data_IF_873660927017
#
_entry.id   IF_873660927017
#
_cell.length_a   1.000
_cell.length_b   1.000
_cell.length_c   1.000
_cell.angle_alpha   90.00
_cell.angle_beta   90.00
_cell.angle_gamma   90.00
#
_symmetry.space_group_name_H-M   'P 1'
#
loop_
_entity.id
_entity.type
_entity.pdbx_description
1 polymer ?
#
# COMPACT_ATOMS: atom_id res chain seq x y z
N UNK A 1 -1.87 -39.62 23.19
CA UNK A 1 -2.07 -39.79 21.52
C UNK A 1 -2.84 -38.52 21.38
N UNK A 2 -3.60 -38.45 22.14
CA UNK A 2 -4.64 -37.19 22.56
C UNK A 2 -4.41 -35.91 23.45
N UNK A 3 -3.39 -36.41 24.38
CA UNK A 3 -2.93 -34.75 24.93
C UNK A 3 -1.99 -34.49 24.25
N UNK A 4 -0.85 -35.25 23.48
CA UNK A 4 -0.09 -33.97 23.25
C UNK A 4 -0.17 -33.01 21.71
N UNK A 5 -1.42 -33.88 21.34
CA UNK A 5 -2.47 -33.07 20.19
C UNK A 5 -2.98 -31.65 20.47
N UNK A 6 -3.57 -32.00 22.11
CA UNK A 6 -4.35 -30.91 22.67
C UNK A 6 -3.25 -29.97 22.77
N UNK A 7 -1.65 -30.12 23.49
CA UNK A 7 -0.63 -29.53 23.67
C UNK A 7 0.06 -28.77 22.98
N UNK A 8 0.22 -29.56 22.02
CA UNK A 8 0.62 -28.78 20.32
C UNK A 8 -0.36 -27.66 20.21
N UNK A 9 -1.48 -27.77 19.97
CA UNK A 9 -2.65 -27.28 19.79
C UNK A 9 -2.85 -25.83 20.67
N UNK A 10 -2.73 -25.91 21.75
CA UNK A 10 -2.82 -24.94 22.90
C UNK A 10 -1.48 -24.04 22.34
N UNK A 11 -0.24 -24.31 22.09
CA UNK A 11 0.95 -24.06 22.43
C UNK A 11 0.86 -22.97 20.84
N UNK A 12 0.81 -24.31 20.01
CA UNK A 12 -0.04 -22.66 18.21
C UNK A 12 -0.75 -21.48 18.33
N UNK A 13 -1.60 -22.13 19.46
CA UNK A 13 -2.69 -21.01 19.29
C UNK A 13 -2.06 -19.92 20.75
N UNK A 14 -1.31 -19.78 21.47
CA UNK A 14 -0.53 -19.32 22.29
C UNK A 14 0.19 -18.53 21.17
N UNK A 15 0.72 -18.99 20.11
CA UNK A 15 1.98 -18.00 19.35
C UNK A 15 1.14 -17.48 18.46
N UNK A 16 -0.19 -17.98 17.70
CA UNK A 16 -0.53 -16.67 17.17
C UNK A 16 -1.43 -15.63 18.02
N UNK A 17 -1.66 -15.79 18.64
CA UNK A 17 -2.35 -14.90 19.50
C UNK A 17 -1.45 -13.81 19.75
N UNK A 18 -0.25 -14.75 19.94
CA UNK A 18 0.90 -13.32 20.48
C UNK A 18 1.20 -12.52 18.86
N UNK A 19 0.95 -13.38 17.98
CA UNK A 19 1.32 -12.38 16.91
C UNK A 19 0.23 -11.64 15.87
N UNK A 20 -0.79 -11.38 16.71
CA UNK A 20 -1.94 -10.73 16.57
C UNK A 20 -2.34 -11.23 15.35
N UNK A 21 -2.38 -12.52 14.76
CA UNK A 21 -3.17 -13.21 14.01
C UNK A 21 -4.41 -13.47 14.24
N UNK A 22 -5.24 -13.41 13.63
CA UNK A 22 -7.02 -13.65 13.83
C UNK A 22 -7.15 -14.65 12.69
N UNK A 23 -7.68 -15.95 13.70
CA UNK A 23 -7.90 -16.88 13.38
C UNK A 23 -9.49 -16.89 12.96
N UNK A 24 -9.70 -16.85 11.54
CA UNK A 24 -11.32 -17.44 11.22
C UNK A 24 -11.93 -18.21 10.98
N UNK A 25 -11.02 -19.24 11.51
CA UNK A 25 -12.07 -20.43 10.76
C UNK A 25 -13.20 -21.04 12.39
N UNK A 26 -13.06 -20.27 13.74
CA UNK A 26 -13.38 -20.85 14.78
C UNK A 26 -14.08 -19.98 15.49
N UNK A 27 -15.09 -19.97 16.43
CA UNK A 27 -15.83 -18.85 16.91
C UNK A 27 -16.42 -18.34 16.21
N UNK A 28 -17.31 -16.77 17.04
CA UNK A 28 -18.07 -15.95 15.93
C UNK A 28 -18.04 -15.07 15.19
N UNK A 29 -17.96 -15.48 13.46
CA UNK A 29 -17.49 -15.34 12.49
C UNK A 29 -17.43 -13.76 12.37
N UNK A 30 -18.64 -12.74 12.71
CA UNK A 30 -19.09 -11.31 12.75
C UNK A 30 -18.12 -10.23 13.45
N UNK A 31 -17.66 -11.48 15.05
CA UNK A 31 -16.58 -10.60 15.82
C UNK A 31 -15.47 -10.31 15.30
N UNK A 32 -14.84 -11.18 14.82
CA UNK A 32 -13.76 -11.80 14.37
C UNK A 32 -13.43 -10.96 12.86
N UNK A 33 -14.69 -10.84 11.98
CA UNK A 33 -14.18 -9.89 11.00
C UNK A 33 -14.16 -8.65 11.55
N UNK A 34 -15.13 -8.08 12.36
CA UNK A 34 -14.84 -6.49 12.79
C UNK A 34 -13.91 -6.34 13.32
N UNK A 35 -13.37 -6.98 13.66
CA UNK A 35 -11.56 -6.86 14.44
C UNK A 35 -10.77 -7.12 13.57
N UNK A 36 -11.06 -7.76 12.77
CA UNK A 36 -9.78 -7.90 11.37
C UNK A 36 -10.06 -6.43 10.63
N UNK A 37 -11.78 -5.76 9.99
CA UNK A 37 -11.70 -4.66 9.49
C UNK A 37 -11.35 -3.53 9.83
N UNK A 38 -11.20 -3.16 11.35
CA UNK A 38 -11.11 -2.29 11.80
C UNK A 38 -9.58 -1.66 11.62
N UNK A 39 -8.44 -2.73 11.76
CA UNK A 39 -6.93 -2.28 11.28
C UNK A 39 -7.48 -1.32 10.02
N UNK A 40 -7.59 -2.31 8.96
CA UNK A 40 -7.71 -1.82 7.69
C UNK A 40 -8.77 -0.61 7.46
N UNK A 41 -9.88 -0.29 7.78
CA UNK A 41 -10.52 1.24 8.00
C UNK A 41 -9.58 2.05 8.41
N UNK A 42 -9.07 1.82 9.80
CA UNK A 42 -8.19 2.46 10.52
C UNK A 42 -6.67 2.61 9.11
N UNK A 43 -6.26 1.85 8.43
CA UNK A 43 -5.35 2.33 7.55
C UNK A 43 -5.68 3.38 6.52
N UNK A 44 -7.27 2.83 5.61
CA UNK A 44 -7.40 3.54 4.82
C UNK A 44 -7.25 5.17 5.16
N UNK A 45 -8.03 4.83 6.62
CA UNK A 45 -8.25 6.71 7.06
C UNK A 45 -6.82 7.39 7.38
N UNK A 46 -5.61 6.81 7.91
CA UNK A 46 -4.88 6.97 8.07
C UNK A 46 -4.05 7.76 6.97
N UNK A 47 -4.22 6.48 5.31
CA UNK A 47 -3.60 6.88 3.65
C UNK A 47 -4.26 8.02 3.58
N UNK A 48 -5.70 8.21 3.91
CA UNK A 48 -6.22 9.61 3.48
C UNK A 48 -5.74 10.70 3.95
N UNK A 49 -5.55 10.65 5.93
CA UNK A 49 -4.97 11.70 6.04
C UNK A 49 -4.04 12.47 5.75
N UNK A 50 -2.64 11.46 5.72
CA UNK A 50 -1.51 11.89 5.23
C UNK A 50 -1.52 12.53 4.06
N UNK A 51 -2.54 12.03 2.64
CA UNK A 51 -2.62 12.33 1.75
C UNK A 51 -3.19 14.09 1.71
N UNK A 52 -3.97 13.84 2.31
CA UNK A 52 -4.60 15.61 2.35
C UNK A 52 -3.78 16.68 3.51
N UNK A 53 -3.01 16.23 4.26
CA UNK A 53 -1.35 17.05 4.75
C UNK A 53 -1.22 17.07 4.05
N UNK A 54 -0.43 16.33 3.21
CA UNK A 54 0.75 16.67 2.15
C UNK A 54 -0.28 17.68 0.99
N UNK A 55 -1.11 17.72 0.67
CA UNK A 55 -2.03 18.76 -0.21
C UNK A 55 -2.07 19.62 0.56
N UNK A 56 -2.27 20.03 1.49
CA UNK A 56 -2.05 21.62 2.55
C UNK A 56 -0.98 22.15 2.88
N UNK A 57 0.03 20.89 3.11
CA UNK A 57 1.33 21.48 2.73
C UNK A 57 2.14 22.19 1.17
N UNK A 58 2.04 21.26 0.72
CA UNK A 58 2.50 21.64 -0.86
C UNK A 58 1.62 23.22 -1.12
N UNK A 59 -0.10 23.10 -0.75
CA UNK A 59 -0.46 24.25 -1.41
C UNK A 59 -0.65 25.69 -0.38
N UNK A 60 -0.23 25.40 0.84
CA UNK A 60 0.76 26.64 1.21
C UNK A 60 2.04 27.26 1.42
N UNK A 61 2.71 25.98 1.51
CA UNK A 61 3.99 26.60 1.06
C UNK A 61 4.63 26.22 -0.27
N UNK A 62 3.93 25.71 -1.38
CA UNK A 62 5.12 26.03 -2.59
C UNK A 62 4.07 27.03 -3.33
N UNK A 63 2.35 26.37 -3.40
CA UNK A 63 1.44 27.55 -4.02
C UNK A 63 0.31 27.09 -4.78
N UNK A 64 -0.05 27.71 -5.37
CA UNK A 64 -1.27 27.06 -6.25
C UNK A 64 -1.46 26.52 -7.28
N UNK A 65 -0.46 26.77 -8.07
CA UNK A 65 -0.06 25.95 -9.21
C UNK A 65 0.67 24.50 -9.08
N UNK A 66 1.38 24.43 -7.79
CA UNK A 66 1.95 23.07 -7.56
C UNK A 66 0.94 22.33 -6.58
N UNK A 67 -0.20 23.23 -5.96
CA UNK A 67 -1.33 21.84 -5.71
C UNK A 67 -2.46 21.61 -6.60
N UNK A 68 -2.45 22.52 -8.13
CA UNK A 68 -3.23 22.09 -9.25
C UNK A 68 -2.52 20.93 -10.07
N UNK A 69 -1.07 21.14 -10.14
CA UNK A 69 -0.25 19.86 -10.43
C UNK A 69 -0.66 19.10 -10.22
N UNK A 70 -0.56 18.70 -8.62
CA UNK A 70 -0.43 17.47 -8.00
C UNK A 70 -1.95 16.86 -7.77
N UNK A 71 -3.12 17.99 -8.01
CA UNK A 71 -4.22 17.76 -8.14
C UNK A 71 -4.63 16.87 -9.30
N UNK A 72 -4.26 17.26 -10.49
CA UNK A 72 -4.24 16.55 -11.71
C UNK A 72 -3.76 15.89 -12.50
N UNK A 73 -2.58 15.26 -11.23
CA UNK A 73 -2.10 13.38 -11.25
C UNK A 73 -3.02 12.77 -10.64
N UNK A 74 -3.89 12.97 -9.78
CA UNK A 74 -4.42 12.53 -8.93
C UNK A 74 -4.93 11.15 -9.70
N UNK A 75 -5.86 11.53 -10.51
CA UNK A 75 -6.59 10.40 -11.47
C UNK A 75 -5.64 9.40 -12.48
N UNK A 76 -4.42 9.67 -12.32
CA UNK A 76 -3.75 8.90 -13.13
C UNK A 76 -2.80 7.99 -11.78
N UNK A 77 -2.63 8.56 -10.64
CA UNK A 77 -1.61 7.85 -9.79
C UNK A 77 -3.22 7.15 -9.23
N UNK A 78 -4.39 7.27 -8.62
CA UNK A 78 -5.31 6.48 -8.44
C UNK A 78 -5.07 5.17 -8.86
N UNK A 79 -5.30 5.14 -10.34
CA UNK A 79 -5.24 4.33 -11.17
C UNK A 79 -4.21 3.15 -11.45
N UNK A 80 -2.46 3.51 -10.77
CA UNK A 80 -2.03 2.83 -10.85
C UNK A 80 -1.85 2.21 -9.17
N UNK A 81 -2.23 2.73 -8.34
CA UNK A 81 -2.96 2.50 -7.25
C UNK A 81 -3.37 1.37 -7.19
N UNK A 82 -5.30 1.31 -7.36
CA UNK A 82 -5.63 0.60 -7.40
C UNK A 82 -5.12 -0.88 -8.55
N UNK A 83 -5.04 -0.62 -9.41
CA UNK A 83 -4.14 -2.05 -10.52
C UNK A 83 -3.15 -2.70 -9.34
N UNK A 84 -2.36 -1.80 -8.41
CA UNK A 84 -1.35 -2.62 -7.64
C UNK A 84 -1.97 -2.99 -6.21
N UNK A 85 -3.25 -2.72 -5.68
CA UNK A 85 -4.19 -3.20 -4.90
C UNK A 85 -5.25 -4.18 -5.80
N UNK A 86 -5.27 -4.14 -6.68
CA UNK A 86 -5.93 -5.28 -7.30
C UNK A 86 -5.31 -6.75 -7.04
N UNK A 87 -3.67 -6.53 -8.03
CA UNK A 87 -2.82 -7.78 -8.01
C UNK A 87 -2.51 -8.39 -6.94
N UNK A 88 -2.64 -7.21 -5.79
CA UNK A 88 -2.00 -7.46 -4.02
C UNK A 88 -3.76 -8.60 -3.13
N UNK A 89 -4.76 -8.07 -4.14
CA UNK A 89 -5.97 -8.62 -3.08
C UNK A 89 -6.18 -10.37 -3.87
N UNK A 90 -5.94 -10.27 -5.68
CA UNK A 90 -5.83 -11.35 -6.06
C UNK A 90 -4.89 -12.72 -5.40
N UNK A 91 -3.30 -11.98 -5.52
CA UNK A 91 -3.03 -13.38 -4.47
C UNK A 91 -3.01 -13.10 -3.36
N UNK A 92 -3.60 -12.86 -2.28
CA UNK A 92 -4.04 -12.87 -1.30
C UNK A 92 -5.02 -13.81 -1.52
N UNK A 93 -6.15 -13.40 -1.84
CA UNK A 93 -7.45 -14.86 -2.16
C UNK A 93 -6.66 -16.13 -2.29
N UNK A 94 -6.01 -16.10 -3.24
CA UNK A 94 -4.85 -17.81 -3.70
C UNK A 94 -3.90 -18.09 -2.49
N UNK A 95 -3.66 -17.58 -1.57
CA UNK A 95 -2.81 -17.25 -0.48
C UNK A 95 -3.65 -17.90 0.72
N UNK A 96 -4.58 -17.35 1.10
CA UNK A 96 -5.81 -17.39 1.94
C UNK A 96 -6.15 -19.06 1.78
N UNK A 97 -6.96 -19.68 1.01
CA UNK A 97 -7.23 -20.77 0.26
C UNK A 97 -5.91 -21.57 1.09
N UNK A 98 -5.32 -21.32 0.11
CA UNK A 98 -3.91 -22.71 0.79
C UNK A 98 -3.51 -22.59 2.34
N UNK A 99 -3.71 -21.18 2.87
CA UNK A 99 -3.62 -21.13 4.02
C UNK A 99 -4.68 -22.25 5.33
N UNK A 100 -5.71 -21.85 4.32
CA UNK A 100 -7.28 -22.60 4.87
C UNK A 100 -7.01 -24.34 4.49
N UNK A 101 -6.47 -24.45 3.40
CA UNK A 101 -6.06 -26.14 3.32
C UNK A 101 -4.90 -26.46 4.10
N UNK A 102 -4.20 -26.09 4.96
CA UNK A 102 -3.14 -25.95 5.85
C UNK A 102 -1.95 -26.95 4.69
N UNK A 103 -2.30 -26.69 3.48
CA UNK A 103 -1.43 -26.74 2.48
C UNK A 103 0.00 -25.61 2.25
N UNK A 104 1.12 -26.46 3.29
CA UNK A 104 2.37 -25.12 3.48
C UNK A 104 3.02 -24.69 2.58
N UNK A 105 3.46 -25.96 1.61
CA UNK A 105 3.96 -25.99 0.48
C UNK A 105 3.73 -24.70 -0.63
N UNK A 106 2.53 -24.99 -1.06
CA UNK A 106 1.82 -24.19 -1.79
C UNK A 106 1.85 -23.09 -1.40
N UNK A 107 1.53 -22.35 0.07
CA UNK A 107 1.37 -21.11 0.51
C UNK A 107 3.09 -20.48 0.02
N UNK A 108 4.11 -21.35 0.25
CA UNK A 108 5.30 -21.02 -0.15
C UNK A 108 5.50 -20.68 -1.29
N UNK A 109 5.28 -21.70 -2.46
CA UNK A 109 5.29 -21.26 -3.86
C UNK A 109 4.64 -19.71 -4.07
N UNK A 110 3.69 -19.80 -3.41
CA UNK A 110 2.17 -18.70 -3.61
C UNK A 110 3.00 -17.42 -3.55
N UNK A 111 3.29 -17.08 -2.66
CA UNK A 111 4.21 -16.26 -1.88
C UNK A 111 5.41 -15.67 -2.64
N UNK A 112 6.45 -17.05 -2.99
CA UNK A 112 7.17 -16.61 -3.91
C UNK A 112 6.88 -15.76 -5.17
N UNK A 113 5.72 -16.69 -5.62
CA UNK A 113 5.40 -16.52 -7.20
C UNK A 113 4.59 -14.48 -6.85
N UNK A 114 3.80 -14.27 -5.73
CA UNK A 114 3.25 -13.30 -5.95
C UNK A 114 3.90 -11.83 -5.83
N UNK A 115 5.45 -12.70 -5.15
CA UNK A 115 6.77 -11.18 -4.94
C UNK A 115 7.45 -11.09 -6.31
N UNK A 116 7.39 -12.05 -6.92
CA UNK A 116 8.06 -12.20 -8.28
C UNK A 116 7.15 -11.22 -9.62
N UNK A 117 5.98 -11.69 -9.29
CA UNK A 117 4.92 -10.74 -9.85
C UNK A 117 4.78 -9.13 -10.10
N UNK A 118 4.79 -9.31 -8.61
CA UNK A 118 4.65 -7.72 -7.73
C UNK A 118 5.98 -6.91 -8.28
N UNK A 119 7.56 -7.69 -8.40
CA UNK A 119 8.60 -7.29 -8.87
C UNK A 119 8.33 -6.48 -10.59
N UNK A 120 7.75 -7.50 -11.57
CA UNK A 120 7.53 -7.73 -12.83
C UNK A 120 6.64 -6.47 -12.98
N UNK A 121 5.88 -6.04 -12.40
CA UNK A 121 4.91 -5.56 -12.03
C UNK A 121 5.07 -3.98 -11.88
N UNK A 122 5.98 -3.82 -10.90
CA UNK A 122 6.55 -2.21 -10.33
C UNK A 122 7.41 -2.11 -11.15
N UNK A 123 8.27 -2.87 -12.00
CA UNK A 123 9.18 -2.85 -12.74
C UNK A 123 8.30 -1.81 -14.30
N UNK A 124 7.63 -2.55 -14.50
CA UNK A 124 6.81 -2.27 -15.88
C UNK A 124 6.22 -0.91 -15.33
N UNK A 125 5.11 -0.42 -14.56
CA UNK A 125 4.62 0.71 -14.13
C UNK A 125 5.50 1.67 -13.63
N UNK A 126 6.53 1.11 -13.46
CA UNK A 126 7.66 2.63 -12.77
C UNK A 126 8.41 2.82 -14.33
N UNK A 127 8.56 2.40 -15.28
CA UNK A 127 9.43 2.22 -16.79
C UNK A 127 7.92 3.16 -17.27
N UNK A 128 6.64 2.86 -17.16
CA UNK A 128 5.75 3.45 -18.53
C UNK A 128 5.93 4.98 -17.72
N UNK A 129 5.28 4.38 -16.38
CA UNK A 129 4.71 5.88 -15.57
C UNK A 129 5.60 7.21 -15.72
N UNK A 130 7.14 6.96 -15.75
CA UNK A 130 8.15 7.47 -16.40
C UNK A 130 8.39 8.01 -17.60
N UNK A 131 8.49 7.03 -18.40
CA UNK A 131 8.71 7.73 -19.82
C UNK A 131 7.39 8.29 -20.38
N UNK A 132 6.45 7.92 -19.93
CA UNK A 132 4.48 8.21 -20.54
C UNK A 132 4.17 9.38 -19.40
N UNK A 133 4.57 9.40 -18.71
CA UNK A 133 3.75 10.83 -17.77
C UNK A 133 3.35 12.24 -18.27
N UNK A 134 4.20 12.33 -19.64
CA UNK A 134 3.79 14.12 -20.06
C UNK A 134 2.66 13.15 -20.97
N UNK A 135 2.70 12.21 -21.44
CA UNK A 135 1.86 11.79 -22.80
C UNK A 135 0.71 11.40 -22.21
N UNK A 136 0.34 10.79 -20.95
CA UNK A 136 -0.84 10.83 -20.22
C UNK A 136 -1.44 11.94 -19.89
N UNK A 137 -0.64 13.24 -19.21
CA UNK A 137 -0.96 14.48 -18.94
C UNK A 137 -1.51 15.30 -19.77
N UNK A 138 -0.84 14.95 -21.45
CA UNK A 138 -1.39 15.93 -22.70
C UNK A 138 -2.52 15.06 -23.02
N UNK A 139 -3.08 13.75 -22.92
CA UNK A 139 -4.27 13.18 -22.68
C UNK A 139 -5.34 14.03 -22.31
N UNK A 140 -5.18 13.81 -21.03
CA UNK A 140 -5.73 14.64 -19.75
C UNK A 140 -6.69 15.62 -20.30
N UNK A 141 -6.03 16.58 -21.08
CA UNK A 141 -5.79 18.27 -21.65
C UNK A 141 -5.34 18.66 -20.08
N UNK A 142 -4.43 18.00 -19.72
CA UNK A 142 -3.55 19.25 -18.49
C UNK A 142 -3.27 20.74 -18.76
N UNK A 143 -3.80 21.39 -18.49
CA UNK A 143 -3.12 22.84 -18.80
C UNK A 143 -1.54 23.32 -19.21
N UNK A 144 -1.21 23.72 -19.85
CA UNK A 144 0.08 24.08 -20.15
C UNK A 144 1.24 24.40 -18.87
N UNK A 145 0.13 25.57 -18.25
CA UNK A 145 0.94 26.30 -17.60
C UNK A 145 1.13 25.68 -16.00
N UNK A 146 0.85 24.09 -16.01
CA UNK A 146 0.92 23.37 -14.89
C UNK A 146 1.76 21.88 -15.50
N UNK A 147 1.73 21.85 -17.01
CA UNK A 147 2.04 20.44 -17.36
C UNK A 147 3.67 20.03 -17.26
N UNK A 148 4.48 21.61 -17.19
CA UNK A 148 5.42 20.88 -16.68
C UNK A 148 5.84 20.29 -14.97
N UNK A 149 5.48 20.92 -14.20
CA UNK A 149 5.35 20.73 -12.82
C UNK A 149 4.41 19.20 -12.47
N UNK A 150 3.14 18.89 -12.97
CA UNK A 150 2.43 17.92 -12.71
C UNK A 150 3.29 16.41 -13.50
N UNK A 151 4.29 16.77 -14.79
CA UNK A 151 4.85 15.77 -15.59
C UNK A 151 5.83 15.54 -14.61
N UNK A 152 6.56 16.63 -13.67
CA UNK A 152 7.87 16.28 -12.80
C UNK A 152 7.40 15.01 -11.74
N UNK A 153 6.32 15.90 -11.33
CA UNK A 153 5.81 15.70 -9.84
C UNK A 153 5.36 13.46 -10.68
N UNK A 154 4.20 13.48 -11.43
CA UNK A 154 3.96 12.31 -11.78
C UNK A 154 5.61 11.44 -12.40
N UNK A 155 6.46 12.05 -12.82
CA UNK A 155 8.23 11.39 -12.69
C UNK A 155 8.47 10.77 -11.93
N UNK A 156 8.40 11.63 -10.33
CA UNK A 156 9.43 11.03 -9.37
C UNK A 156 8.07 10.28 -8.50
N UNK A 157 6.77 10.30 -8.48
CA UNK A 157 6.10 9.49 -8.11
C UNK A 157 6.09 7.99 -9.00
N UNK A 158 6.31 8.06 -10.11
CA UNK A 158 6.58 7.06 -10.63
C UNK A 158 7.21 5.92 -10.31
N UNK A 159 8.70 6.63 -10.19
CA UNK A 159 9.73 6.27 -9.82
C UNK A 159 9.83 5.34 -9.01
N UNK A 160 8.97 5.73 -7.75
CA UNK A 160 8.76 5.17 -6.22
C UNK A 160 7.61 4.31 -6.30
N UNK A 161 6.85 3.72 -8.08
CA UNK A 161 5.93 3.07 -7.78
C UNK A 161 6.41 1.61 -7.48
N UNK A 162 7.39 1.11 -8.00
CA UNK A 162 8.06 -0.74 -7.76
C UNK A 162 7.82 -0.75 -6.03
N UNK A 163 8.49 -0.13 -5.04
CA UNK A 163 7.89 -0.11 -3.36
C UNK A 163 6.81 0.29 -3.09
N UNK A 164 5.96 1.05 -3.61
CA UNK A 164 4.17 1.30 -3.72
C UNK A 164 3.96 -0.15 -3.62
N UNK A 165 4.02 -0.84 -5.03
CA UNK A 165 3.56 -2.30 -5.34
C UNK A 165 4.11 -3.36 -4.57
N UNK A 166 5.45 -3.20 -3.98
CA UNK A 166 5.87 -4.38 -3.39
C UNK A 166 4.87 -4.35 -1.95
N UNK A 167 5.09 -2.89 -1.17
CA UNK A 167 4.28 -3.01 -0.16
C UNK A 167 3.03 -3.49 -0.17
N UNK A 168 2.16 -2.92 -1.06
CA UNK A 168 0.42 -3.37 -1.17
C UNK A 168 0.83 -5.12 -1.37
N UNK A 169 1.94 -5.70 -2.09
CA UNK A 169 1.64 -7.37 -2.45
C UNK A 169 2.03 -7.69 -0.57
N UNK A 170 3.25 -7.28 -0.09
CA UNK A 170 3.46 -7.51 1.46
C UNK A 170 2.23 -7.43 2.10
N UNK A 171 2.01 -6.35 1.91
CA UNK A 171 0.44 -5.89 3.28
C UNK A 171 -1.17 -6.90 2.44
N UNK A 172 -0.93 -7.32 1.36
CA UNK A 172 -2.09 -8.41 1.01
C UNK A 172 -1.24 -9.84 1.40
N UNK A 173 -0.29 -10.24 1.51
CA UNK A 173 0.45 -11.56 2.05
C UNK A 173 -0.33 -11.32 3.74
N UNK A 174 0.28 -10.01 4.33
CA UNK A 174 -0.13 -10.27 5.87
C UNK A 174 -1.62 -10.27 6.07
N UNK A 175 -2.58 -9.29 5.06
CA UNK A 175 -3.82 -9.80 5.43
C UNK A 175 -4.47 -11.27 4.49
N UNK A 176 -4.27 -11.78 4.06
CA UNK A 176 -4.19 -12.89 3.82
C UNK A 176 -3.89 -14.31 5.11
N UNK A 177 -2.50 -13.73 5.64
CA UNK A 177 -2.49 -14.41 7.01
C UNK A 177 -3.35 -14.23 8.19
N UNK A 178 -4.69 -13.15 7.51
CA UNK A 178 -5.39 -13.21 9.27
C UNK A 178 -4.74 -12.27 10.01
N UNK A 179 -3.48 -11.54 9.92
CA UNK A 179 -2.46 -10.33 10.22
C UNK A 179 -2.72 -8.86 9.63
N UNK A 180 -4.40 -7.92 9.66
CA UNK A 180 -4.00 -6.72 9.43
C UNK A 180 -3.14 -5.71 10.24
N UNK A 181 -3.19 -5.59 11.74
CA UNK A 181 -1.91 -4.96 12.04
C UNK A 181 -0.94 -4.47 11.69
N UNK A 182 -0.22 -5.60 11.47
CA UNK A 182 1.37 -5.03 10.67
C UNK A 182 1.45 -4.32 9.66
N UNK A 183 0.44 -4.51 8.68
CA UNK A 183 0.45 -3.73 7.47
C UNK A 183 -0.04 -2.08 8.07
N UNK A 184 -0.71 -1.89 8.90
CA UNK A 184 -0.92 -0.64 9.34
C UNK A 184 -0.04 -0.20 10.42
N UNK A 185 0.61 -0.69 10.52
CA UNK A 185 1.57 -0.17 11.85
C UNK A 185 2.63 0.02 11.00
N UNK A 186 3.50 -0.68 9.69
CA UNK A 186 3.84 -0.08 8.97
C UNK A 186 3.75 1.40 8.21
N UNK A 187 2.22 1.61 7.73
CA UNK A 187 2.34 2.72 7.26
C UNK A 187 1.49 3.86 8.04
N UNK A 188 1.43 3.33 9.37
CA UNK A 188 1.54 4.45 10.36
C UNK A 188 2.70 4.95 10.61
N UNK A 189 3.95 4.18 10.51
CA UNK A 189 5.21 4.41 10.80
C UNK A 189 5.95 5.29 9.03
N UNK A 190 5.96 4.61 8.27
CA UNK A 190 5.73 5.57 6.77
C UNK A 190 5.04 7.20 6.74
N UNK A 191 4.16 7.31 7.43
CA UNK A 191 3.03 8.33 7.44
C UNK A 191 3.65 9.47 8.06
N UNK A 192 4.22 8.59 9.54
CA UNK A 192 4.56 9.72 10.18
C UNK A 192 6.73 10.29 9.57
N UNK A 193 7.47 9.24 8.69
CA UNK A 193 8.25 9.84 7.90
C UNK A 193 8.06 11.21 6.97
N UNK A 194 7.32 10.53 6.31
CA UNK A 194 6.72 11.25 4.71
C UNK A 194 6.09 12.10 5.27
N UNK A 195 5.54 12.81 6.65
CA UNK A 195 4.77 14.41 6.44
C UNK A 195 6.67 14.82 7.15
N UNK A 196 7.22 14.43 8.36
CA UNK A 196 8.70 15.24 8.38
C UNK A 196 9.55 15.04 7.39
N UNK A 197 9.65 14.31 6.26
CA UNK A 197 10.20 14.46 5.25
C UNK A 197 9.67 15.83 4.56
N UNK A 198 8.67 15.86 4.10
CA UNK A 198 8.03 16.83 3.23
C UNK A 198 8.20 18.40 4.25
N UNK A 199 8.15 18.28 4.96
CA UNK A 199 8.50 19.81 6.30
C UNK A 199 9.90 19.97 5.85
N UNK A 200 10.63 19.01 6.57
CA UNK A 200 12.11 19.50 5.85
C UNK A 200 12.33 19.52 4.44
N UNK A 201 11.98 18.74 3.66
CA UNK A 201 12.20 19.24 1.87
C UNK A 201 11.51 20.61 1.54
N UNK A 202 10.35 20.80 2.13
CA UNK A 202 9.80 21.91 1.44
C UNK A 202 9.97 23.13 2.54
N UNK A 203 9.82 23.15 3.45
CA UNK A 203 10.40 24.54 4.46
C UNK A 203 11.86 24.69 4.80
N UNK A 204 12.64 23.19 4.58
CA UNK A 204 13.86 23.80 5.18
C UNK A 204 15.00 23.65 3.67
N UNK A 205 14.59 23.05 2.67
CA UNK A 205 15.71 23.12 1.61
C UNK A 205 14.88 24.14 0.50
N UNK A 206 13.57 24.51 0.77
CA UNK A 206 12.87 25.05 -0.46
C UNK A 206 12.38 24.43 -1.55
N UNK A 207 11.98 23.60 -1.68
CA UNK A 207 11.99 22.49 -2.37
C UNK A 207 10.30 22.35 -3.03
N UNK A 208 10.05 22.44 -4.33
CA UNK A 208 8.41 22.50 -4.50
C UNK A 208 8.25 21.68 -4.96
N UNK A 209 7.55 21.25 -5.98
CA UNK A 209 6.51 19.82 -6.37
C UNK A 209 7.55 18.61 -6.43
N UNK A 210 8.88 18.62 -6.42
CA UNK A 210 10.15 17.52 -6.23
C UNK A 210 10.65 17.29 -4.75
N UNK A 211 9.97 18.09 -3.80
CA UNK A 211 10.24 18.17 -2.48
C UNK A 211 9.37 17.07 -1.88
#
# INVERSE_FOLDING_TARGET
MDEERKFNLSVDIKEKKKSGTVLMTEGSIWKKLLIFSVPLILGNLLQQLYSTVDSIIVGNCVGKEALAAVGSTGSIVSLLIAFSQGASVGAGVIISQYMGAKRKDDVKRAVHTAMAIAVIIGLVLTVMGVFMSRLFLVWMQTPDNILDGASLYLQIYCGGLLFTVLYNMCAGIFNAAGNSKRPLLYLGAASVVNIALDLILIQGFGRGVEG
#
